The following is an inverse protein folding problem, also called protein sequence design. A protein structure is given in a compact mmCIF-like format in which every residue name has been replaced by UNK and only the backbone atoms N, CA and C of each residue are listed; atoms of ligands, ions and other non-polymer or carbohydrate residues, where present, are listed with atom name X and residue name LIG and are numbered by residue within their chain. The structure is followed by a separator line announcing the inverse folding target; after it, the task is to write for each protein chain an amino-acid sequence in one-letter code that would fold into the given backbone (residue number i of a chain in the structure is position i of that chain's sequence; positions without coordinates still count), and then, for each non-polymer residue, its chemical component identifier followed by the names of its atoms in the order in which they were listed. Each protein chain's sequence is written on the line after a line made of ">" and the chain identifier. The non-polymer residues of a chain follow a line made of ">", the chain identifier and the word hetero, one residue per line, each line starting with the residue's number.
data_IF_475359498949
#
_entry.id   IF_475359498949
#
_cell.length_a   1.000
_cell.length_b   1.000
_cell.length_c   1.000
_cell.angle_alpha   90.00
_cell.angle_beta   90.00
_cell.angle_gamma   90.00
#
_symmetry.space_group_name_H-M   'P 1'
#
loop_
_entity.id
_entity.type
_entity.pdbx_description
1 polymer ?
#
# COMPACT_ATOMS: atom_id res chain seq x y z
N UNK A 1 -17.12 -8.33 -10.15
CA UNK A 1 -16.07 -8.33 -9.48
C UNK A 1 -15.60 -6.83 -10.29
N UNK A 2 -14.74 -5.80 -10.02
CA UNK A 2 -14.30 -4.58 -9.79
C UNK A 2 -12.88 -4.39 -10.13
N UNK A 3 -12.93 -3.53 -11.36
CA UNK A 3 -11.56 -3.37 -11.59
C UNK A 3 -11.01 -1.86 -11.41
N UNK A 4 -12.01 -1.26 -11.02
CA UNK A 4 -11.96 -0.03 -10.91
C UNK A 4 -11.04 0.32 -9.15
N UNK A 5 -10.39 -0.44 -8.83
CA UNK A 5 -9.85 -0.92 -7.90
C UNK A 5 -8.22 -1.66 -7.69
N UNK A 6 -8.14 -1.77 -8.83
CA UNK A 6 -6.86 -1.98 -9.36
C UNK A 6 -5.54 -1.93 -8.70
N UNK A 7 -5.51 -0.18 -8.85
CA UNK A 7 -4.33 0.08 -7.87
C UNK A 7 -4.75 0.02 -6.86
N UNK A 8 -5.33 0.11 -6.34
CA UNK A 8 -5.66 0.15 -4.75
C UNK A 8 -4.93 -1.41 -4.08
N UNK A 9 -5.44 -2.42 -4.89
CA UNK A 9 -5.17 -3.38 -4.35
C UNK A 9 -3.91 -3.58 -4.68
N UNK A 10 -2.84 -3.52 -5.88
CA UNK A 10 -1.62 -3.55 -5.71
C UNK A 10 -1.16 -2.99 -5.09
N UNK A 11 -1.35 -1.76 -4.69
CA UNK A 11 -0.68 -0.71 -3.71
C UNK A 11 -0.85 -1.31 -1.88
N UNK A 12 -1.80 -1.79 -1.68
CA UNK A 12 -2.14 -2.88 -0.43
C UNK A 12 -1.16 -3.90 -0.30
N UNK A 13 -1.15 -5.17 -1.48
CA UNK A 13 -0.02 -5.84 -2.06
C UNK A 13 1.44 -5.80 -1.47
N UNK A 14 0.98 -4.80 -2.51
CA UNK A 14 2.71 -4.55 -2.31
C UNK A 14 3.23 -3.77 -0.72
N UNK A 15 2.54 -3.03 -0.49
CA UNK A 15 2.64 -2.43 1.35
C UNK A 15 2.41 -3.77 2.26
N UNK A 16 1.65 -4.99 2.19
CA UNK A 16 1.62 -5.66 3.19
C UNK A 16 2.95 -6.51 3.06
N UNK A 17 3.61 -6.78 1.72
CA UNK A 17 4.47 -7.10 1.26
C UNK A 17 6.13 -6.82 2.27
N UNK A 18 6.26 -5.55 2.05
CA UNK A 18 6.96 -4.49 2.61
C UNK A 18 7.01 -4.32 4.06
N UNK A 19 5.63 -4.42 4.87
CA UNK A 19 5.78 -4.82 6.19
C UNK A 19 5.82 -5.88 6.89
N UNK A 20 6.21 -6.64 6.21
CA UNK A 20 6.72 -8.29 6.53
C UNK A 20 8.33 -8.17 6.57
N UNK A 21 8.64 -7.75 5.69
CA UNK A 21 9.91 -7.25 6.33
C UNK A 21 10.85 -5.89 7.06
N UNK A 22 9.92 -5.03 7.11
CA UNK A 22 10.12 -4.24 8.13
C UNK A 22 9.24 -2.73 8.66
N UNK A 23 9.37 -2.34 9.83
CA UNK A 23 8.50 -1.53 9.63
C UNK A 23 7.63 -0.22 8.80
N UNK A 24 6.43 0.21 9.10
CA UNK A 24 6.15 0.85 8.15
C UNK A 24 6.15 1.91 7.95
N UNK A 25 7.15 2.09 9.41
CA UNK A 25 7.49 3.70 9.32
C UNK A 25 9.03 4.30 8.26
N UNK A 26 9.34 3.19 8.57
CA UNK A 26 10.76 3.06 7.45
C UNK A 26 10.19 2.77 5.63
N UNK A 27 8.65 2.78 5.39
CA UNK A 27 8.34 1.78 3.96
C UNK A 27 8.30 3.58 3.41
N UNK A 28 8.85 3.68 2.30
CA UNK A 28 8.65 5.00 1.77
C UNK A 28 7.49 4.95 0.29
N UNK A 29 6.53 6.13 -0.38
CA UNK A 29 5.93 5.84 -1.06
C UNK A 29 6.35 5.66 -2.29
N UNK A 30 7.74 5.95 -2.08
CA UNK A 30 8.44 5.16 -3.89
C UNK A 30 9.13 3.34 -4.04
N UNK A 31 9.09 3.41 -2.35
CA UNK A 31 9.28 1.55 -2.30
C UNK A 31 8.22 1.20 -2.59
N UNK A 32 6.43 1.76 -2.20
CA UNK A 32 5.64 0.48 -2.66
C UNK A 32 5.14 0.96 -3.78
N UNK A 33 5.45 2.22 -4.47
CA UNK A 33 5.29 2.22 -6.60
C UNK A 33 5.93 1.65 -7.08
N UNK A 34 7.30 1.35 -6.45
CA UNK A 34 8.08 0.41 -7.33
C UNK A 34 7.56 -0.72 -7.35
N UNK A 35 7.31 -1.29 -5.78
CA UNK A 35 7.05 -3.02 -5.68
C UNK A 35 5.54 -3.32 -6.19
N UNK A 36 4.74 -1.84 -6.38
CA UNK A 36 3.37 -2.13 -7.16
C UNK A 36 3.39 -2.05 -8.33
N UNK A 37 4.42 -1.84 -8.82
CA UNK A 37 4.33 -1.50 -10.36
C UNK A 37 3.87 -0.29 -11.04
N UNK A 38 3.48 1.09 -10.22
CA UNK A 38 2.49 2.29 -10.76
C UNK A 38 3.44 3.06 -10.31
N UNK A 39 3.35 4.28 -10.72
CA UNK A 39 3.92 5.75 -10.24
C UNK A 39 2.94 6.33 -9.34
N UNK A 40 4.23 7.32 -8.40
CA UNK A 40 3.61 8.04 -7.45
C UNK A 40 2.07 8.63 -7.94
N UNK A 41 1.40 9.20 -8.90
CA UNK A 41 0.51 10.22 -8.89
C UNK A 41 -1.08 8.67 -8.62
N UNK A 42 -0.37 7.50 -9.16
CA UNK A 42 -1.70 6.83 -9.03
C UNK A 42 -1.89 6.29 -6.94
N UNK A 43 -0.61 6.19 -6.49
CA UNK A 43 -0.32 6.22 -5.15
C UNK A 43 -1.55 7.30 -4.60
N UNK A 44 -1.23 8.52 -4.97
CA UNK A 44 -1.84 10.04 -4.14
C UNK A 44 -3.24 9.77 -4.58
N UNK A 45 -3.72 9.22 -5.48
CA UNK A 45 -5.24 9.29 -6.12
C UNK A 45 -5.61 8.39 -5.03
N UNK A 46 -4.87 7.39 -3.95
CA UNK A 46 -5.59 6.34 -3.53
C UNK A 46 -5.50 6.78 -1.52
N UNK A 47 -4.33 6.84 -1.49
CA UNK A 47 -4.14 7.84 -0.37
C UNK A 47 -2.82 8.92 -0.02
N UNK A 48 -2.70 9.85 0.73
CA UNK A 48 -2.67 10.65 1.14
C UNK A 48 -0.71 10.53 1.13
N UNK A 49 -0.39 9.10 2.19
CA UNK A 49 0.93 8.60 2.53
C UNK A 49 0.92 7.75 2.94
N UNK A 50 1.83 7.05 3.40
CA UNK A 50 1.77 5.39 3.90
C UNK A 50 1.37 5.60 5.12
N UNK A 51 1.30 6.67 6.19
CA UNK A 51 0.40 6.45 7.36
C UNK A 51 -1.36 6.22 7.09
N UNK A 52 -1.42 7.21 6.09
CA UNK A 52 -3.13 7.21 5.65
C UNK A 52 -3.26 5.58 5.09
N UNK A 53 -2.55 5.17 4.18
CA UNK A 53 -3.23 3.91 3.51
C UNK A 53 -2.64 2.70 4.80
N UNK A 54 -1.95 2.86 5.66
CA UNK A 54 -1.97 2.05 6.93
C UNK A 54 -3.64 1.86 7.87
N UNK A 55 -3.52 3.29 7.61
CA UNK A 55 -5.03 3.09 8.50
C UNK A 55 -6.25 3.04 8.25
N UNK A 56 -6.30 2.90 6.60
CA UNK A 56 -7.16 2.26 5.49
C UNK A 56 -6.78 1.09 5.08
N UNK A 57 -5.70 0.27 5.65
CA UNK A 57 -6.16 -1.18 5.62
C UNK A 57 -7.11 -2.27 6.24
N UNK A 58 -7.66 -3.17 5.68
CA UNK A 58 -8.25 -4.41 6.71
C UNK A 58 -7.72 -4.65 7.80
N UNK A 59 -8.26 -4.98 8.85
CA UNK A 59 -7.44 -5.12 10.07
C UNK A 59 -6.98 -6.61 9.87
N UNK A 60 -8.29 -7.49 9.17
CA UNK A 60 -7.44 -8.73 8.77
C UNK A 60 -5.85 -8.87 8.58
N UNK A 61 -6.02 -8.22 7.59
CA UNK A 61 -4.64 -7.59 6.94
C UNK A 61 -3.64 -7.46 7.91
N UNK A 62 -3.74 -6.23 8.96
CA UNK A 62 -3.04 -5.88 10.09
C UNK A 62 -2.52 -6.90 10.76
N UNK A 63 -3.61 -7.77 11.26
CA UNK A 63 -3.50 -8.96 12.08
C UNK A 63 -2.20 -9.62 11.60
N UNK A 64 -1.94 -9.69 10.17
CA UNK A 64 -1.18 -11.25 10.05
C UNK A 64 -0.09 -10.51 9.91
N UNK A 65 0.20 -9.08 10.15
CA UNK A 65 1.78 -8.73 10.14
C UNK A 65 2.36 -8.14 11.25
#
# INVERSE_FOLDING_TARGET
>A
MSTMNQSRDKIINAAAELMKEKNYRKISVAEICEKAGINRSTFYRNFEDVYDMVEKLPQELLRKL
#
